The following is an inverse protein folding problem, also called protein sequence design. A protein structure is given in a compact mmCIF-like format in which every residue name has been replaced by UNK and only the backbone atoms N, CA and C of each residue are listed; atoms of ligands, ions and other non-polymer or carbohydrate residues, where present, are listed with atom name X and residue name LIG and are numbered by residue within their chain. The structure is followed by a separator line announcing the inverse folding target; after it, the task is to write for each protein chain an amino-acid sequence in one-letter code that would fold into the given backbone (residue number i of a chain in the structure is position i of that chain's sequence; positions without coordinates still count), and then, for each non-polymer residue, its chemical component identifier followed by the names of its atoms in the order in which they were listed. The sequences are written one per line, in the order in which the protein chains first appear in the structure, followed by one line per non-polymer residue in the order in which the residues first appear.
data_IF_811646480322
#
_entry.id   IF_811646480322
#
_cell.length_a   1.000
_cell.length_b   1.000
_cell.length_c   1.000
_cell.angle_alpha   90.00
_cell.angle_beta   90.00
_cell.angle_gamma   90.00
#
_symmetry.space_group_name_H-M   'P 1'
#
loop_
_entity.id
_entity.type
_entity.pdbx_description
1 polymer ?
#
# COMPACT_ATOMS: atom_id res chain seq x y z
N UNK A 1 -20.09 16.58 -12.77
CA UNK A 1 -18.82 16.92 -13.76
C UNK A 1 -17.44 16.22 -13.15
N UNK A 2 -17.27 16.25 -12.17
CA UNK A 2 -16.03 15.55 -11.42
C UNK A 2 -16.31 14.67 -11.40
N UNK A 3 -17.54 13.75 -11.10
CA UNK A 3 -17.85 12.12 -10.87
C UNK A 3 -17.40 11.88 -12.28
N UNK A 4 -17.69 12.69 -13.58
CA UNK A 4 -18.00 11.49 -14.81
C UNK A 4 -16.46 11.91 -15.04
N UNK A 5 -15.72 12.68 -15.04
CA UNK A 5 -14.41 12.60 -15.18
C UNK A 5 -13.30 11.88 -14.09
N UNK A 6 -13.60 10.80 -13.21
CA UNK A 6 -13.52 9.45 -12.26
C UNK A 6 -14.24 8.84 -13.26
N UNK A 7 -14.82 8.94 -13.42
CA UNK A 7 -15.76 7.34 -14.41
C UNK A 7 -15.01 7.43 -15.74
N UNK A 8 -14.60 8.00 -16.35
CA UNK A 8 -13.80 8.28 -17.83
C UNK A 8 -12.36 7.70 -17.32
N UNK A 9 -11.98 8.45 -16.19
CA UNK A 9 -10.23 7.98 -16.13
C UNK A 9 -10.67 6.36 -15.56
N UNK A 10 -11.52 5.73 -14.73
CA UNK A 10 -11.88 4.50 -14.27
C UNK A 10 -11.59 3.71 -15.65
N UNK A 11 -12.88 3.88 -16.64
CA UNK A 11 -12.92 3.27 -18.12
C UNK A 11 -11.44 2.95 -18.86
N UNK A 12 -10.74 4.09 -18.73
CA UNK A 12 -9.78 4.24 -19.30
C UNK A 12 -8.38 3.15 -18.66
N UNK A 13 -8.39 2.61 -17.98
CA UNK A 13 -7.21 1.99 -17.32
C UNK A 13 -7.84 0.73 -17.29
N UNK A 14 -9.32 0.11 -17.39
CA UNK A 14 -10.06 -1.20 -17.10
C UNK A 14 -9.02 -2.00 -18.03
N UNK A 15 -9.02 -1.57 -18.97
CA UNK A 15 -7.92 -2.57 -20.18
C UNK A 15 -6.76 -2.64 -19.95
N UNK A 16 -5.90 -1.96 -19.21
CA UNK A 16 -4.32 -1.75 -19.08
C UNK A 16 -4.10 -2.84 -17.51
N UNK A 17 -2.83 -3.52 -17.95
CA UNK A 17 -2.13 -4.11 -17.31
C UNK A 17 -1.93 -3.05 -15.98
N UNK A 18 -1.44 -3.64 -14.77
CA UNK A 18 -1.18 -3.16 -14.01
C UNK A 18 0.44 -2.43 -14.03
N UNK A 19 0.93 -3.25 -14.81
CA UNK A 19 2.60 -2.71 -15.35
C UNK A 19 2.19 -1.76 -15.91
N UNK A 20 1.12 -1.55 -17.53
CA UNK A 20 0.96 -1.12 -18.22
C UNK A 20 0.51 0.91 -17.64
N UNK A 21 -0.75 0.99 -16.81
CA UNK A 21 -0.68 1.64 -15.51
C UNK A 21 0.58 2.66 -15.25
N UNK A 22 1.56 1.67 -14.58
CA UNK A 22 2.70 1.91 -13.79
C UNK A 22 3.84 2.68 -14.82
N UNK A 23 3.53 2.47 -16.16
CA UNK A 23 4.12 2.90 -17.21
C UNK A 23 3.44 4.64 -17.33
N UNK A 24 2.38 4.47 -17.25
CA UNK A 24 1.91 5.65 -17.35
C UNK A 24 2.26 6.90 -16.55
N UNK A 25 2.30 6.10 -14.87
CA UNK A 25 2.51 6.74 -13.83
C UNK A 25 3.39 7.33 -13.74
N UNK A 26 4.36 6.85 -14.27
CA UNK A 26 6.06 7.07 -14.51
C UNK A 26 6.61 8.45 -15.51
N UNK A 27 5.57 8.10 -16.18
CA UNK A 27 5.33 9.48 -17.05
C UNK A 27 4.43 10.53 -16.76
N UNK A 28 3.75 10.19 -15.76
CA UNK A 28 3.14 11.82 -14.64
C UNK A 28 1.42 11.73 -14.82
N UNK A 29 1.37 10.71 -15.05
CA UNK A 29 -0.17 10.37 -15.29
C UNK A 29 -1.06 10.00 -13.39
N UNK A 30 -1.06 11.48 -13.22
CA UNK A 30 -1.65 11.42 -12.18
C UNK A 30 -3.10 10.70 -11.60
N UNK A 31 -3.86 10.60 -12.95
CA UNK A 31 -5.11 9.59 -13.21
C UNK A 31 -4.68 8.44 -12.92
N UNK A 32 -3.53 7.90 -13.85
CA UNK A 32 -3.43 6.25 -13.56
C UNK A 32 -3.12 6.28 -11.87
N UNK A 33 -2.06 6.92 -11.14
CA UNK A 33 -1.93 6.62 -9.88
C UNK A 33 -2.99 6.40 -8.87
N UNK A 34 -4.25 7.39 -9.12
CA UNK A 34 -4.99 7.08 -8.47
C UNK A 34 -6.18 6.11 -8.88
N UNK A 35 -6.28 5.59 -9.71
CA UNK A 35 -6.83 4.13 -10.09
C UNK A 35 -6.01 3.04 -9.63
N UNK A 36 -4.57 3.10 -9.57
CA UNK A 36 -3.91 1.73 -9.09
C UNK A 36 -4.39 1.69 -7.52
N UNK A 37 -4.14 3.08 -6.73
CA UNK A 37 -4.25 2.77 -5.38
C UNK A 37 -5.33 2.55 -5.16
N UNK A 38 -6.50 2.63 -5.84
CA UNK A 38 -8.06 2.68 -5.67
C UNK A 38 -8.25 1.06 -5.95
N UNK A 39 -7.98 0.45 -7.07
CA UNK A 39 -7.74 -0.53 -7.23
C UNK A 39 -7.33 -1.78 -6.29
N UNK A 40 -6.28 -1.24 -5.57
CA UNK A 40 -6.07 -1.87 -4.61
C UNK A 40 -6.09 -2.00 -3.24
N UNK A 41 -6.56 -0.91 -2.66
CA UNK A 41 -7.28 -0.58 -1.83
C UNK A 41 -8.01 -1.87 -1.01
N UNK A 42 -8.66 -2.61 -1.55
CA UNK A 42 -9.66 -3.67 -1.11
C UNK A 42 -8.39 -4.82 -0.75
N UNK A 43 -7.10 -4.89 -1.76
CA UNK A 43 -6.16 -5.84 -1.49
C UNK A 43 -5.32 -5.46 -0.33
N UNK A 44 -5.14 -3.85 0.34
CA UNK A 44 -4.45 -3.95 1.31
C UNK A 44 -5.55 -4.04 2.87
N UNK A 45 -6.62 -3.67 2.57
CA UNK A 45 -7.72 -3.96 3.77
C UNK A 45 -7.32 -5.37 3.66
N UNK A 46 -7.61 -6.57 3.24
CA UNK A 46 -7.28 -7.36 3.41
C UNK A 46 -5.95 -8.23 4.09
N UNK A 47 -5.07 -7.35 3.57
CA UNK A 47 -3.85 -7.61 4.36
C UNK A 47 -3.78 -6.68 5.91
N UNK A 48 -4.50 -5.80 5.81
CA UNK A 48 -4.65 -5.51 6.93
C UNK A 48 -5.10 -6.18 8.05
N UNK A 49 -6.33 -7.05 7.52
CA UNK A 49 -7.11 -7.75 8.72
C UNK A 49 -5.92 -8.90 9.07
N UNK A 50 -5.15 -9.79 8.07
CA UNK A 50 -4.46 -10.05 9.17
C UNK A 50 -3.71 -10.15 10.12
N UNK A 51 -3.18 -8.71 10.52
CA UNK A 51 -2.08 -8.25 10.99
C UNK A 51 -2.82 -6.96 12.12
N UNK A 52 -2.84 -7.41 13.46
CA UNK A 52 -3.46 -6.97 14.62
C UNK A 52 -2.44 -6.23 15.08
N UNK A 53 -2.34 -4.79 15.39
CA UNK A 53 -1.80 -3.85 16.22
C UNK A 53 -1.83 -3.61 17.21
N UNK A 54 -1.37 -4.15 18.58
CA UNK A 54 -2.18 -3.52 19.52
C UNK A 54 -2.41 -2.29 19.73
N UNK A 55 -2.95 -1.81 20.13
CA UNK A 55 -3.17 0.06 20.65
C UNK A 55 -3.35 1.21 19.15
N UNK A 56 -2.91 0.33 18.23
CA UNK A 56 -3.27 1.35 16.91
C UNK A 56 -4.45 0.81 16.44
N UNK A 57 -4.75 2.15 15.66
CA UNK A 57 -6.05 2.35 15.39
C UNK A 57 -6.28 1.56 13.57
N UNK A 58 -6.61 0.81 13.39
CA UNK A 58 -7.35 0.14 11.93
C UNK A 58 -7.07 1.22 10.90
N UNK A 59 -7.32 2.71 10.91
CA UNK A 59 -6.92 3.32 9.89
C UNK A 59 -5.80 3.59 9.94
N UNK A 60 -4.99 3.80 10.92
CA UNK A 60 -4.03 3.90 10.61
C UNK A 60 -2.65 2.58 9.99
N UNK A 61 -3.30 1.50 10.95
CA UNK A 61 -2.93 0.15 10.25
C UNK A 61 -2.73 0.45 8.15
N UNK A 62 -4.18 0.93 7.80
CA UNK A 62 -4.13 0.73 6.68
C UNK A 62 -3.76 1.61 5.79
N UNK A 63 -3.36 3.13 6.38
CA UNK A 63 -2.64 3.97 5.92
C UNK A 63 -1.06 3.15 5.92
N UNK A 64 -0.30 2.75 6.64
CA UNK A 64 0.57 2.05 6.29
C UNK A 64 0.60 1.24 5.17
N UNK A 65 -0.33 0.11 5.32
CA UNK A 65 -0.39 -0.70 4.08
C UNK A 65 -0.21 0.52 2.93
N UNK A 66 -0.85 1.11 2.57
CA UNK A 66 -0.96 2.10 1.57
C UNK A 66 0.07 2.38 0.82
N UNK A 67 0.86 2.91 2.27
CA UNK A 67 2.10 3.37 2.08
C UNK A 67 3.15 2.62 1.53
N UNK A 68 3.10 1.53 1.75
CA UNK A 68 3.38 0.39 1.22
C UNK A 68 3.53 -0.20 -0.41
N UNK A 69 2.39 0.37 -0.64
CA UNK A 69 1.43 0.06 -1.74
C UNK A 69 2.26 1.45 -2.94
N UNK A 70 2.28 2.81 -2.29
CA UNK A 70 2.81 3.48 -2.89
C UNK A 70 4.43 3.62 -2.99
N UNK A 71 4.88 2.81 -2.09
CA UNK A 71 6.32 2.32 -2.60
C UNK A 71 6.64 1.17 -3.78
N UNK A 72 5.84 0.32 -3.85
CA UNK A 72 5.52 -0.43 -4.33
C UNK A 72 5.47 -0.10 -6.02
N UNK A 73 4.56 1.20 -6.12
CA UNK A 73 4.75 1.64 -7.29
C UNK A 73 5.80 2.42 -7.64
N UNK A 74 6.24 3.13 -6.86
CA UNK A 74 7.46 3.71 -7.08
C UNK A 74 8.73 3.09 -7.47
N UNK A 75 8.69 1.99 -7.00
CA UNK A 75 10.33 1.08 -7.16
C UNK A 75 9.74 -0.03 -7.86
N UNK A 76 8.47 -0.43 -8.68
CA UNK A 76 8.72 -1.55 -9.41
C UNK A 76 8.93 -1.54 -10.75
N UNK A 77 10.12 -1.98 -10.65
CA UNK A 77 11.15 -2.40 -11.98
C UNK A 77 10.40 -3.79 -12.68
N UNK A 78 9.85 -3.63 -13.91
CA UNK A 78 9.12 -4.91 -14.82
C UNK A 78 10.65 -5.81 -15.38
N UNK A 79 12.04 -4.91 -15.05
CA UNK A 79 12.91 -6.33 -15.84
C UNK A 79 13.42 -6.76 -14.76
N UNK A 80 13.25 -6.39 -12.98
CA UNK A 80 13.82 -7.16 -12.22
C UNK A 80 12.44 -8.33 -10.91
N UNK A 81 10.79 -7.77 -11.41
CA UNK A 81 10.26 -8.09 -10.77
C UNK A 81 9.02 -8.87 -11.69
N UNK A 82 8.62 -10.12 -11.55
CA UNK A 82 7.29 -10.73 -12.28
C UNK A 82 6.51 -9.78 -12.98
N UNK A 83 5.79 -9.72 -11.41
CA UNK A 83 4.34 -8.90 -11.83
C UNK A 83 4.03 -7.12 -10.66
N UNK A 84 3.61 -6.69 -11.40
CA UNK A 84 3.37 -5.73 -9.72
C UNK A 84 2.41 -6.37 -8.88
N UNK A 85 1.55 -6.92 -8.86
CA UNK A 85 0.57 -8.00 -7.82
C UNK A 85 1.49 -8.60 -6.65
N UNK A 86 2.55 -9.59 -7.27
CA UNK A 86 3.75 -9.58 -6.65
C UNK A 86 4.49 -8.85 -6.08
N UNK A 87 5.08 -8.48 -6.88
CA UNK A 87 5.74 -6.82 -5.88
C UNK A 87 5.13 -6.57 -4.76
N UNK A 88 3.74 -5.62 -4.90
CA UNK A 88 2.74 -5.05 -4.51
C UNK A 88 2.48 -5.46 -2.99
N UNK A 89 2.14 -7.19 -3.37
CA UNK A 89 2.15 -7.79 -2.18
C UNK A 89 3.30 -7.78 -0.90
N UNK A 90 4.83 -8.09 -1.88
CA UNK A 90 5.88 -8.00 -0.48
C UNK A 90 6.03 -6.63 -0.14
N UNK A 91 5.55 -5.63 -1.02
CA UNK A 91 5.80 -4.48 -0.23
C UNK A 91 5.06 -4.09 0.78
N UNK A 92 3.61 -4.18 0.77
CA UNK A 92 3.03 -4.00 1.46
C UNK A 92 3.12 -4.98 3.17
N UNK A 93 3.43 -5.99 2.80
CA UNK A 93 3.56 -6.86 4.03
C UNK A 93 4.38 -6.51 4.85
N UNK A 94 5.95 -6.07 4.29
CA UNK A 94 7.32 -5.79 4.90
C UNK A 94 6.89 -3.96 5.38
N UNK A 95 6.24 -3.82 4.92
CA UNK A 95 5.70 -2.20 5.56
C UNK A 95 4.75 -2.65 6.98
N UNK A 96 3.62 -3.20 6.76
CA UNK A 96 3.01 -3.66 7.62
C UNK A 96 3.62 -4.23 9.00
N UNK A 97 4.44 -5.38 8.43
CA UNK A 97 5.52 -6.30 9.34
C UNK A 97 6.31 -4.36 10.42
N UNK A 98 6.69 -3.70 9.75
CA UNK A 98 7.93 -2.90 9.87
C UNK A 98 7.15 -1.78 10.67
N UNK A 99 5.90 -1.50 10.41
CA UNK A 99 5.03 -0.37 11.14
C UNK A 99 4.74 -1.49 12.73
N UNK A 100 4.67 -2.40 12.58
CA UNK A 100 4.07 -3.65 14.01
C UNK A 100 5.21 -3.91 14.69
N UNK A 101 6.52 -3.90 13.91
CA UNK A 101 7.23 -3.76 15.00
C UNK A 101 7.96 -2.55 15.43
N UNK A 102 7.37 -1.29 14.39
CA UNK A 102 8.00 -0.06 15.23
C UNK A 102 7.15 0.53 16.79
N UNK A 103 5.24 -0.40 16.14
CA UNK A 103 4.48 0.29 17.14
C UNK A 103 4.50 -0.80 18.77
N UNK A 104 5.16 -1.67 18.44
CA UNK A 104 5.39 -2.81 19.65
C UNK A 104 6.77 -2.96 20.51
N UNK A 105 7.42 -1.81 19.61
CA UNK A 105 9.16 -1.59 19.92
C UNK A 105 8.81 -0.19 21.23
N UNK A 106 7.44 0.82 20.70
CA UNK A 106 7.30 1.63 21.15
C UNK A 106 6.40 1.70 22.38
N UNK A 107 5.45 0.94 22.49
CA UNK A 107 5.00 0.32 23.36
C UNK A 107 5.19 -0.42 24.39
N UNK A 108 6.33 -1.53 23.83
CA UNK A 108 7.08 -2.31 25.42
C UNK A 108 8.33 -1.27 25.67
N UNK A 109 8.72 -0.26 24.82
CA UNK A 109 9.81 0.66 25.73
C UNK A 109 9.81 1.12 27.01
N UNK A 110 8.27 1.46 27.35
CA UNK A 110 7.89 1.73 28.61
C UNK A 110 8.03 0.70 29.54
N UNK A 111 7.19 -0.24 29.29
CA UNK A 111 6.92 -1.32 29.95
C UNK A 111 8.37 -2.36 30.40
N UNK A 112 9.07 -2.40 29.39
CA UNK A 112 10.16 -2.76 29.60
C UNK A 112 11.11 -1.89 30.31
N UNK A 113 10.82 -0.41 30.93
CA UNK A 113 11.52 0.13 31.68
C UNK A 113 11.13 -0.50 33.00
N UNK A 114 9.58 -0.71 33.29
CA UNK A 114 9.33 -1.29 34.55
C UNK A 114 9.86 -2.73 34.38
N UNK A 115 9.77 -3.11 33.83
CA UNK A 115 10.18 -5.35 33.67
C UNK A 115 11.28 -5.29 33.77
N UNK A 116 11.44 -4.84 32.51
CA UNK A 116 13.09 -5.43 32.34
C UNK A 116 14.18 -5.10 33.03
N UNK A 117 13.82 -4.35 34.31
CA UNK A 117 14.91 -4.66 35.56
C UNK A 117 15.25 -5.21 36.08
#
# INVERSE_FOLDING_TARGET
MQNENVFFTTDKYNNLTDEEIISQIKQGDESALVYLLEKYKDIVNAKVGKYFIIGAEREDVIQEGMIGLFKAIKDFNPEKQNTFKSFANICVERQLITAIKSSNRQKHMPLNSYLSL
#
